data_IF_412765043598
#
_entry.id   IF_412765043598
#
_cell.length_a   1.000
_cell.length_b   1.000
_cell.length_c   1.000
_cell.angle_alpha   90.00
_cell.angle_beta   90.00
_cell.angle_gamma   90.00
#
_symmetry.space_group_name_H-M   'P 1'
#
loop_
_entity.id
_entity.type
_entity.pdbx_description
1 polymer ?
#
# COMPACT_ATOMS: atom_id res chain seq x y z
N UNK A 1 1.12 -0.99 -21.22
CA UNK A 1 0.80 -2.40 -21.18
C UNK A 1 1.36 -2.91 -19.56
N UNK A 2 1.59 -2.29 -17.87
CA UNK A 2 2.06 -2.81 -16.76
C UNK A 2 0.54 -2.78 -16.07
N UNK A 3 -0.06 -1.76 -16.22
CA UNK A 3 -1.50 -1.88 -15.36
C UNK A 3 -2.52 -3.27 -16.04
N UNK A 4 -2.52 -3.05 -17.81
CA UNK A 4 -3.45 -3.68 -18.45
C UNK A 4 -3.71 -4.53 -18.45
N UNK A 5 -2.21 -5.63 -18.24
CA UNK A 5 -1.78 -6.75 -17.94
C UNK A 5 -2.09 -7.14 -16.27
N UNK A 6 -2.28 -6.44 -15.85
CA UNK A 6 -2.29 -6.63 -14.21
C UNK A 6 -3.80 -6.13 -13.52
N UNK A 7 -5.23 -6.25 -14.52
CA UNK A 7 -6.63 -5.96 -13.80
C UNK A 7 -6.70 -6.21 -12.68
N UNK A 8 -7.49 -5.22 -11.40
CA UNK A 8 -7.72 -5.91 -10.60
C UNK A 8 -8.70 -7.41 -10.25
N UNK A 9 -9.23 -7.97 -10.65
CA UNK A 9 -9.71 -8.97 -10.64
C UNK A 9 -8.16 -9.86 -10.31
N UNK A 10 -7.02 -9.39 -11.32
CA UNK A 10 -5.31 -11.06 -10.56
C UNK A 10 -5.54 -10.35 -9.32
N UNK A 11 -5.32 -9.21 -8.33
CA UNK A 11 -5.15 -8.90 -7.23
C UNK A 11 -6.86 -9.47 -6.46
N UNK A 12 -7.49 -9.51 -6.60
CA UNK A 12 -8.44 -9.89 -5.84
C UNK A 12 -8.58 -11.52 -5.83
N UNK A 13 -8.30 -12.28 -6.67
CA UNK A 13 -8.05 -13.38 -6.93
C UNK A 13 -6.69 -13.76 -5.99
N UNK A 14 -5.58 -13.33 -6.14
CA UNK A 14 -4.65 -13.09 -5.75
C UNK A 14 -4.84 -13.16 -3.86
N UNK A 15 -5.63 -12.06 -3.52
CA UNK A 15 -5.59 -11.37 -1.88
C UNK A 15 -6.59 -12.74 -1.63
N UNK A 16 -7.77 -13.42 -2.22
CA UNK A 16 -8.93 -14.61 -2.15
C UNK A 16 -7.57 -15.74 -1.60
N UNK A 17 -7.06 -16.41 -2.71
CA UNK A 17 -6.10 -17.61 -2.91
C UNK A 17 -5.18 -17.53 -1.26
N UNK A 18 -4.30 -16.25 -1.06
CA UNK A 18 -3.57 -16.08 -0.14
C UNK A 18 -4.33 -16.19 1.20
N UNK A 19 -5.79 -15.39 1.42
CA UNK A 19 -6.56 -15.56 2.61
C UNK A 19 -7.15 -17.41 2.80
N UNK A 20 -7.56 -18.03 1.81
CA UNK A 20 -7.56 -19.24 1.83
C UNK A 20 -6.27 -19.80 2.36
N UNK A 21 -5.76 -20.13 1.79
CA UNK A 21 -4.31 -20.92 1.80
C UNK A 21 -3.84 -20.44 3.79
N UNK A 22 -3.70 -19.48 3.91
CA UNK A 22 -3.91 -19.07 5.53
C UNK A 22 -4.76 -19.32 6.34
N UNK A 23 -6.23 -19.83 6.20
CA UNK A 23 -7.35 -20.08 6.76
C UNK A 23 -6.85 -22.05 7.23
N UNK A 24 -6.64 -22.32 6.01
CA UNK A 24 -6.16 -24.18 5.70
C UNK A 24 -4.97 -24.31 7.14
N UNK A 25 -4.19 -23.40 6.77
CA UNK A 25 -2.89 -23.36 7.45
C UNK A 25 -3.36 -22.77 8.91
N UNK A 26 -4.42 -22.23 9.61
CA UNK A 26 -4.58 -21.61 10.89
C UNK A 26 -3.21 -20.63 11.38
N UNK A 27 -3.44 -20.13 10.66
CA UNK A 27 -2.04 -18.70 10.38
C UNK A 27 -2.28 -17.41 10.25
N UNK A 28 -2.59 -16.08 11.23
CA UNK A 28 -2.14 -14.70 10.66
C UNK A 28 -1.66 -14.71 9.17
N UNK A 29 -2.41 -13.70 8.56
CA UNK A 29 -2.24 -13.21 7.47
C UNK A 29 -2.05 -11.80 7.22
N UNK A 30 -0.79 -10.67 6.98
CA UNK A 30 -1.06 -9.62 6.41
C UNK A 30 -0.99 -9.48 4.85
N UNK A 31 -2.35 -9.12 4.09
CA UNK A 31 -1.95 -8.54 2.85
C UNK A 31 -1.57 -7.04 2.46
N UNK A 32 -0.19 -7.03 1.68
CA UNK A 32 0.43 -6.00 1.99
C UNK A 32 0.15 -5.34 0.23
N UNK A 33 0.57 -4.04 0.46
CA UNK A 33 0.05 -3.24 -0.18
C UNK A 33 -1.47 -2.95 -1.68
N UNK A 34 -2.43 -3.08 -0.19
CA UNK A 34 -3.44 -3.17 -1.14
C UNK A 34 -4.15 -2.19 -2.37
N UNK A 35 -4.23 -2.00 -3.50
CA UNK A 35 -4.51 -1.16 -4.49
C UNK A 35 -6.15 -0.78 -4.97
N UNK A 36 -7.34 -1.72 -4.66
CA UNK A 36 -8.49 -1.53 -4.82
C UNK A 36 -9.24 -2.00 -3.74
N UNK A 37 -10.64 -1.62 -4.21
CA UNK A 37 -11.76 -1.93 -3.67
C UNK A 37 -11.94 -3.62 -3.23
N UNK A 38 -11.92 -4.25 -4.38
CA UNK A 38 -12.38 -5.61 -4.77
C UNK A 38 -11.22 -6.22 -3.80
N UNK A 39 -10.26 -6.09 -3.69
CA UNK A 39 -9.30 -7.23 -2.90
C UNK A 39 -9.63 -6.29 -1.46
N UNK A 40 -10.33 -5.38 -0.97
CA UNK A 40 -10.42 -4.88 -0.13
C UNK A 40 -11.98 -5.38 0.82
N UNK A 41 -12.31 -5.62 0.36
CA UNK A 41 -13.98 -6.39 -0.08
C UNK A 41 -13.12 -8.07 0.61
N UNK A 42 -12.65 -8.89 -0.11
CA UNK A 42 -11.96 -10.22 0.22
C UNK A 42 -11.35 -9.70 1.97
N UNK A 43 -10.76 -8.60 2.05
CA UNK A 43 -10.18 -9.18 3.52
C UNK A 43 -11.61 -8.31 4.71
N UNK A 44 -12.19 -7.81 4.22
CA UNK A 44 -13.61 -7.63 5.48
C UNK A 44 -13.93 -8.62 5.21
N UNK A 45 -14.58 -9.82 4.44
CA UNK A 45 -15.47 -10.86 4.23
C UNK A 45 -14.39 -11.78 5.04
N UNK A 46 -13.09 -12.09 4.91
CA UNK A 46 -12.36 -13.10 5.72
C UNK A 46 -12.71 -12.69 7.04
N UNK A 47 -12.24 -11.56 7.43
CA UNK A 47 -12.60 -11.05 9.06
C UNK A 47 -13.57 -10.63 9.76
N UNK A 48 -15.15 -10.79 9.37
CA UNK A 48 -16.15 -11.42 9.48
C UNK A 48 -16.42 -12.59 9.78
N UNK A 49 -15.58 -13.33 8.77
CA UNK A 49 -15.40 -15.05 8.98
C UNK A 49 -14.78 -15.27 10.55
N UNK A 50 -14.14 -14.56 11.32
CA UNK A 50 -13.08 -14.39 12.26
C UNK A 50 -11.89 -14.94 12.07
N UNK A 51 -11.19 -14.51 10.79
CA UNK A 51 -9.64 -14.57 10.56
C UNK A 51 -8.97 -14.10 10.87
N UNK A 52 -7.68 -14.04 11.04
CA UNK A 52 -6.68 -12.82 11.32
C UNK A 52 -6.49 -12.32 9.77
N UNK A 53 -6.62 -11.76 9.04
CA UNK A 53 -6.00 -11.18 8.38
C UNK A 53 -5.87 -9.33 8.42
N UNK A 54 -5.07 -9.08 8.41
CA UNK A 54 -4.55 -7.43 8.24
C UNK A 54 -4.08 -6.82 7.10
N UNK A 55 -4.38 -5.73 6.58
CA UNK A 55 -4.06 -5.01 5.89
C UNK A 55 -3.08 -3.56 5.49
N UNK A 56 -2.80 -3.81 4.58
CA UNK A 56 -1.78 -2.29 4.39
C UNK A 56 -2.07 -2.04 2.82
N UNK A 57 -1.99 -0.37 3.24
CA UNK A 57 -2.28 0.48 1.81
C UNK A 57 -1.11 1.04 1.87
N UNK A 58 -0.84 1.89 0.60
CA UNK A 58 0.41 2.37 0.75
C UNK A 58 0.09 3.87 0.24
N UNK A 59 0.87 5.42 -0.31
CA UNK A 59 0.78 6.29 -0.60
C UNK A 59 -0.14 6.68 -2.61
N UNK A 60 1.23 5.26 -2.99
CA UNK A 60 0.65 5.69 -4.24
C UNK A 60 -0.79 5.10 -5.23
N UNK A 61 -1.42 4.26 -3.88
CA UNK A 61 -2.70 3.80 -4.72
C UNK A 61 -3.88 5.18 -3.65
N UNK A 62 -3.40 6.01 -3.28
CA UNK A 62 -4.66 7.35 -3.27
C UNK A 62 -3.58 8.38 -3.77
N UNK A 63 -3.19 8.51 -4.44
CA UNK A 63 -2.56 9.64 -5.31
C UNK A 63 -1.84 9.49 -6.85
N UNK A 64 -0.90 8.39 -6.81
CA UNK A 64 -0.93 8.00 -8.33
C UNK A 64 -2.16 7.17 -8.87
N UNK A 65 -2.25 7.25 -10.25
CA UNK A 65 -3.43 6.70 -11.52
C UNK A 65 -2.51 5.48 -12.33
N UNK A 66 -3.36 4.50 -13.27
CA UNK A 66 -3.24 3.86 -14.47
C UNK A 66 -2.13 4.87 -15.54
N UNK A 67 -3.18 6.37 -15.70
CA UNK A 67 -2.87 7.01 -16.66
C UNK A 67 -1.27 7.57 -16.61
N UNK A 68 -0.83 7.45 -14.79
CA UNK A 68 0.48 8.14 -15.02
C UNK A 68 1.91 7.17 -15.67
N UNK A 69 0.95 5.77 -16.38
CA UNK A 69 2.18 4.71 -16.31
C UNK A 69 2.03 4.92 -17.93
N UNK A 70 0.64 5.69 -18.30
CA UNK A 70 0.75 5.97 -19.60
C UNK A 70 0.97 7.39 -20.61
N UNK A 71 2.32 8.23 -19.56
CA UNK A 71 2.56 9.02 -20.02
C UNK A 71 3.39 9.05 -21.33
N UNK A 72 3.54 9.96 -22.24
CA UNK A 72 4.56 9.82 -23.29
C UNK A 72 5.78 9.73 -23.00
N UNK A 73 6.81 8.96 -24.62
CA UNK A 73 7.56 8.41 -23.95
C UNK A 73 8.25 7.33 -23.09
N UNK A 74 9.15 7.66 -22.28
CA UNK A 74 9.25 6.44 -21.39
C UNK A 74 9.32 7.15 -19.89
N UNK A 75 8.65 8.43 -19.70
CA UNK A 75 8.08 9.20 -18.73
C UNK A 75 7.07 8.50 -17.74
N UNK A 76 6.37 7.41 -17.94
CA UNK A 76 5.56 6.41 -17.62
C UNK A 76 6.55 5.51 -16.61
N UNK A 77 7.43 5.27 -16.74
CA UNK A 77 8.47 4.22 -16.61
C UNK A 77 9.12 4.63 -14.86
N UNK A 78 8.39 5.51 -14.36
CA UNK A 78 8.77 6.26 -13.31
C UNK A 78 7.46 5.77 -11.96
N UNK A 79 6.79 5.26 -12.48
CA UNK A 79 5.63 4.98 -11.75
C UNK A 79 4.86 3.86 -11.62
N UNK A 80 6.03 2.92 -12.52
CA UNK A 80 6.08 1.21 -12.66
C UNK A 80 6.57 0.36 -11.14
N UNK A 81 5.41 0.37 -10.54
CA UNK A 81 5.42 -0.48 -9.70
C UNK A 81 4.33 -1.50 -9.43
N UNK A 82 4.14 -2.53 -8.68
CA UNK A 82 3.09 -3.75 -8.32
C UNK A 82 3.01 -3.73 -6.85
N UNK A 83 1.37 -4.12 -6.67
CA UNK A 83 0.29 -3.72 -8.08
C UNK A 83 0.75 -2.51 -8.68
N UNK A 84 0.28 -2.44 -9.65
CA UNK A 84 0.20 -1.20 -10.42
C UNK A 84 -0.92 0.60 -9.93
N UNK A 85 -0.67 1.10 -10.20
CA UNK A 85 -1.65 2.26 -9.54
C UNK A 85 -3.05 1.63 -10.45
N UNK A 86 -4.53 2.15 -9.96
CA UNK A 86 -5.50 1.83 -10.76
C UNK A 86 -6.20 3.05 -11.02
N UNK A 87 -7.41 3.03 -11.67
CA UNK A 87 -8.08 4.08 -11.89
C UNK A 87 -8.53 5.45 -10.35
N UNK A 88 -8.70 6.58 -10.58
CA UNK A 88 -8.52 7.41 -9.54
C UNK A 88 -10.32 6.29 -8.92
N UNK A 89 -10.93 6.08 -9.64
CA UNK A 89 -12.13 5.40 -9.19
C UNK A 89 -12.65 4.83 -8.20
N UNK A 90 -11.13 3.83 -7.95
CA UNK A 90 -10.49 3.39 -6.39
C UNK A 90 -10.27 4.11 -5.40
N UNK A 91 -9.77 5.21 -5.71
CA UNK A 91 -9.53 5.88 -4.15
C UNK A 91 -10.22 6.13 -3.35
N UNK A 92 -11.85 6.65 -3.55
CA UNK A 92 -12.75 6.48 -2.58
C UNK A 92 -12.73 5.65 -1.43
N UNK A 93 -12.63 4.19 -2.75
CA UNK A 93 -12.81 2.39 -2.07
C UNK A 93 -11.46 2.61 -0.75
N UNK A 94 -10.26 3.11 -1.17
CA UNK A 94 -8.81 2.95 -0.35
C UNK A 94 -9.24 3.92 0.91
N UNK A 95 -9.52 4.61 0.73
CA UNK A 95 -9.83 6.28 1.64
C UNK A 95 -11.12 5.67 2.61
N UNK A 96 -12.05 4.66 2.35
CA UNK A 96 -13.00 4.20 2.91
C UNK A 96 -12.55 3.28 3.79
N UNK A 97 -11.67 2.41 3.31
CA UNK A 97 -10.69 1.38 4.31
C UNK A 97 -10.24 1.92 5.07
N UNK A 98 -9.12 3.13 4.76
CA UNK A 98 -8.32 4.08 5.25
C UNK A 98 -9.42 4.27 6.79
N UNK A 99 -10.39 5.16 6.61
CA UNK A 99 -11.12 5.70 7.89
C UNK A 99 -12.05 4.72 8.92
N UNK A 100 -12.15 3.44 7.83
CA UNK A 100 -13.22 2.31 8.82
C UNK A 100 -12.16 1.54 9.42
N UNK A 101 -11.00 1.21 9.30
CA UNK A 101 -10.35 0.45 10.13
C UNK A 101 -9.66 -1.09 9.38
N UNK A 102 -10.86 -1.14 7.86
CA UNK A 102 -9.69 -2.15 6.93
C UNK A 102 -8.28 -2.07 7.38
N UNK A 103 -7.95 -0.90 6.70
CA UNK A 103 -6.27 -1.27 6.98
C UNK A 103 -5.85 -0.63 8.16
N UNK A 104 -5.11 -1.49 8.61
CA UNK A 104 -4.65 -2.00 9.78
C UNK A 104 -2.95 -0.80 10.10
N UNK A 105 -2.44 -1.11 8.85
CA UNK A 105 -1.20 -0.07 8.39
C UNK A 105 -1.00 0.47 6.90
N UNK A 106 -0.44 1.76 7.40
CA UNK A 106 0.06 2.59 6.15
C UNK A 106 1.58 2.98 5.94
N UNK A 107 2.11 2.06 5.05
CA UNK A 107 3.30 1.59 4.69
C UNK A 107 3.54 2.43 3.35
N UNK A 108 5.03 2.51 3.04
CA UNK A 108 5.80 3.25 2.19
C UNK A 108 5.92 2.58 0.57
N UNK A 109 6.36 1.03 0.95
CA UNK A 109 6.68 0.24 -0.35
C UNK A 109 7.81 0.88 -0.62
N UNK A 110 8.88 1.49 -0.30
CA UNK A 110 9.59 2.17 -0.29
C UNK A 110 11.18 1.35 -1.20
N UNK A 111 10.70 1.08 -2.53
CA UNK A 111 11.97 0.55 -3.20
C UNK A 111 12.37 1.44 -4.58
N UNK A 112 13.41 2.51 -4.42
CA UNK A 112 13.95 3.62 -5.10
C UNK A 112 14.73 3.12 -6.22
N UNK A 113 14.51 3.53 -7.74
CA UNK A 113 15.04 3.43 -8.90
C UNK A 113 15.70 4.37 -9.43
N UNK A 114 16.69 4.80 -9.66
CA UNK A 114 17.26 6.15 -10.39
C UNK A 114 16.48 6.09 -11.92
N UNK A 115 15.59 7.14 -12.15
CA UNK A 115 15.16 7.45 -13.40
C UNK A 115 16.43 6.74 -15.12
N UNK A 116 17.39 7.91 -14.88
CA UNK A 116 18.45 8.07 -16.28
C UNK A 116 18.97 7.00 -15.82
N UNK A 117 18.88 5.86 -15.39
CA UNK A 117 20.38 5.00 -14.96
C UNK A 117 20.31 3.27 -15.86
N UNK A 118 21.32 2.76 -15.86
CA UNK A 118 21.18 1.28 -16.75
C UNK A 118 21.19 -0.21 -15.35
N UNK A 119 21.31 0.64 -14.02
CA UNK A 119 21.05 -0.19 -12.76
C UNK A 119 19.46 0.48 -12.30
N UNK A 120 18.60 1.05 -12.89
CA UNK A 120 17.69 1.82 -12.76
C UNK A 120 16.58 1.70 -13.46
N UNK A 121 15.68 2.99 -13.66
CA UNK A 121 14.80 2.40 -14.07
C UNK A 121 14.79 2.10 -15.98
N UNK A 122 15.98 3.27 -16.59
CA UNK A 122 16.70 2.51 -17.70
C UNK A 122 17.72 1.68 -17.83
N UNK A 123 17.09 0.53 -17.25
CA UNK A 123 17.84 -0.98 -17.59
C UNK A 123 17.60 -1.74 -18.93
N UNK A 124 19.05 -2.48 -18.95
CA UNK A 124 19.01 -3.14 -20.70
C UNK A 124 17.70 -3.73 -20.83
N UNK A 125 16.81 -2.96 -22.05
CA UNK A 125 16.15 -3.41 -22.82
C UNK A 125 14.44 -2.75 -21.92
N UNK A 126 14.64 -2.04 -21.27
CA UNK A 126 13.53 -1.18 -20.58
C UNK A 126 12.91 -0.42 -21.56
N UNK A 127 13.11 0.45 -22.35
CA UNK A 127 12.32 0.72 -23.45
C UNK A 127 11.40 -0.01 -24.47
N UNK A 128 12.50 -1.40 -24.73
CA UNK A 128 11.56 -2.27 -25.45
C UNK A 128 10.68 -2.74 -25.19
N UNK A 129 10.40 -3.19 -23.12
CA UNK A 129 9.42 -4.07 -22.77
C UNK A 129 9.47 -3.84 -21.39
N UNK A 130 7.82 -3.33 -21.07
CA UNK A 130 7.81 -2.78 -19.57
C UNK A 130 8.43 -4.14 -18.38
N UNK A 131 8.29 -5.37 -18.97
CA UNK A 131 9.08 -6.85 -18.23
C UNK A 131 9.98 -5.87 -17.43
N UNK A 132 11.13 -5.20 -18.22
CA UNK A 132 12.58 -5.18 -17.69
C UNK A 132 12.96 -3.69 -17.40
N UNK A 133 11.57 -3.16 -16.91
CA UNK A 133 11.35 -1.53 -16.30
C UNK A 133 11.16 -2.08 -14.86
N UNK A 134 12.58 -1.86 -13.60
CA UNK A 134 12.31 -2.95 -12.49
C UNK A 134 11.01 -1.70 -11.48
N UNK A 135 10.65 -2.76 -10.81
CA UNK A 135 9.16 -2.25 -10.28
C UNK A 135 9.66 -1.80 -8.68
N UNK A 136 9.04 -0.70 -8.45
CA UNK A 136 9.18 -0.01 -7.10
C UNK A 136 9.45 1.76 -7.46
N UNK A 137 8.70 2.78 -6.29
CA UNK A 137 9.06 3.59 -6.21
C UNK A 137 9.27 4.49 -5.18
N UNK A 138 9.96 5.24 -4.85
CA UNK A 138 10.33 6.29 -3.57
C UNK A 138 9.20 6.14 -2.79
N UNK A 139 9.08 6.09 -1.53
CA UNK A 139 7.83 6.53 -0.79
C UNK A 139 8.08 7.19 0.99
N UNK A 140 9.12 6.37 1.23
CA UNK A 140 9.79 6.97 2.65
C UNK A 140 9.35 8.16 3.17
N UNK A 141 9.92 9.28 2.45
CA UNK A 141 10.15 10.27 2.87
C UNK A 141 8.76 11.15 2.98
N UNK A 142 8.14 10.76 1.69
CA UNK A 142 6.65 11.22 1.54
C UNK A 142 5.44 10.70 1.77
N UNK A 143 5.29 9.20 2.31
CA UNK A 143 4.63 8.56 3.31
C UNK A 143 3.51 9.52 4.40
N UNK A 144 4.09 9.60 5.38
CA UNK A 144 3.19 10.63 6.33
C UNK A 144 3.19 11.69 5.65
N UNK A 145 4.05 13.23 5.18
CA UNK A 145 3.17 14.25 4.68
C UNK A 145 1.63 14.33 3.72
N UNK A 146 1.88 12.89 2.75
CA UNK A 146 0.70 13.02 1.77
C UNK A 146 -0.40 12.32 2.67
N UNK A 147 -0.04 11.24 3.35
CA UNK A 147 -1.31 10.78 4.59
C UNK A 147 -1.72 11.97 5.21
N UNK A 148 -0.99 12.96 5.97
CA UNK A 148 -1.65 14.02 6.89
C UNK A 148 -2.08 14.62 6.30
N UNK A 149 -1.30 15.38 4.80
CA UNK A 149 -2.17 16.39 4.21
C UNK A 149 -3.76 15.58 3.19
N UNK A 150 -3.51 14.63 2.85
CA UNK A 150 -4.62 13.97 2.28
C UNK A 150 -6.12 13.60 2.98
N UNK A 151 -5.48 13.44 4.03
CA UNK A 151 -5.95 12.75 5.25
C UNK A 151 -6.43 13.76 6.17
N UNK A 152 -5.80 14.09 7.23
CA UNK A 152 -6.48 14.85 8.17
C UNK A 152 -6.48 16.15 7.84
N UNK A 153 -5.62 17.17 7.07
CA UNK A 153 -5.73 18.19 6.83
C UNK A 153 -7.37 18.45 6.11
N UNK A 154 -7.60 17.43 5.12
CA UNK A 154 -8.89 17.32 4.23
C UNK A 154 -9.75 16.76 4.86
N UNK A 155 -9.80 16.33 6.63
CA UNK A 155 -10.84 15.93 7.47
C UNK A 155 -11.33 14.26 7.14
N UNK A 156 -10.50 13.85 6.23
CA UNK A 156 -10.94 11.94 5.93
C UNK A 156 -10.88 11.22 6.77
N UNK A 157 -10.27 11.54 7.74
CA UNK A 157 -9.78 10.34 8.90
C UNK A 157 -9.26 11.57 9.99
N UNK A 158 -9.15 11.32 11.22
CA UNK A 158 -8.93 12.01 12.18
C UNK A 158 -7.40 11.69 12.67
N UNK A 159 -6.69 12.64 13.86
CA UNK A 159 -5.15 12.37 13.91
C UNK A 159 -4.76 11.49 14.73
N UNK A 160 -5.78 10.74 15.30
CA UNK A 160 -5.86 9.68 16.14
C UNK A 160 -5.91 8.03 14.93
N UNK A 161 -6.76 8.61 14.56
CA UNK A 161 -6.54 7.42 13.33
C UNK A 161 -5.40 7.25 12.21
N UNK A 162 -5.01 8.73 12.04
CA UNK A 162 -3.47 8.53 11.45
C UNK A 162 -2.40 8.03 12.49
N UNK A 163 -2.41 8.30 13.83
CA UNK A 163 -1.31 7.75 14.59
C UNK A 163 -1.44 6.35 14.80
N UNK A 164 -2.75 5.57 14.56
CA UNK A 164 -2.76 4.77 14.78
C UNK A 164 -2.11 3.92 13.62
N UNK A 165 -3.08 3.96 12.23
CA UNK A 165 -2.19 3.50 10.84
C UNK A 165 -0.42 3.75 10.41
N UNK A 166 0.40 4.71 11.02
CA UNK A 166 1.53 4.96 11.02
C UNK A 166 2.36 4.58 12.01
N UNK A 167 2.06 4.42 13.30
CA UNK A 167 2.73 4.06 14.33
C UNK A 167 2.02 2.74 15.49
N UNK A 168 0.90 2.92 16.17
CA UNK A 168 0.43 2.02 17.13
C UNK A 168 0.50 0.67 16.23
N UNK A 169 0.03 0.56 15.23
CA UNK A 169 -0.86 -0.74 15.12
C UNK A 169 0.35 -1.14 13.80
N UNK A 170 1.35 -0.84 13.32
CA UNK A 170 2.44 -1.36 13.51
C UNK A 170 3.06 -1.84 14.46
N UNK A 171 3.26 -1.30 15.50
CA UNK A 171 3.89 -1.73 16.61
C UNK A 171 3.03 -2.42 17.59
N UNK A 172 1.74 -2.71 17.47
CA UNK A 172 1.27 -4.11 17.99
C UNK A 172 1.32 -5.33 16.91
N UNK A 173 1.38 -4.78 15.49
CA UNK A 173 1.51 -5.93 14.70
C UNK A 173 2.57 -6.81 14.82
N UNK A 174 3.93 -6.15 14.95
CA UNK A 174 4.99 -6.23 15.04
C UNK A 174 5.61 -6.73 16.37
N UNK A 175 4.51 -6.93 17.54
CA UNK A 175 5.17 -7.34 18.63
C UNK A 175 6.03 -6.05 19.33
N UNK A 176 6.28 -4.66 19.42
CA UNK A 176 6.99 -3.84 19.46
C UNK A 176 6.00 -3.09 20.65
N UNK A 177 4.50 -3.20 20.93
CA UNK A 177 3.66 -2.13 21.52
C UNK A 177 3.80 -2.69 23.38
N UNK A 178 4.19 -2.35 24.20
CA UNK A 178 3.88 -0.57 24.07
C UNK A 178 5.09 0.02 23.87
N UNK A 179 6.32 -0.82 23.82
CA UNK A 179 7.73 -0.23 24.16
C UNK A 179 7.59 1.08 22.66
N UNK A 180 7.34 0.65 21.27
CA UNK A 180 7.34 1.48 20.54
C UNK A 180 5.62 1.77 20.45
N UNK A 181 5.03 2.75 19.29
CA UNK A 181 3.87 2.72 18.95
C UNK A 181 2.98 3.68 20.18
N UNK A 182 3.27 3.66 21.08
CA UNK A 182 2.63 4.58 22.16
C UNK A 182 3.64 5.65 22.59
N UNK A 183 2.84 6.73 23.95
CA UNK A 183 3.53 7.63 24.42
C UNK A 183 3.01 7.46 26.42
N UNK A 184 4.20 6.56 26.73
CA UNK A 184 3.98 6.30 28.14
C UNK A 184 5.48 5.87 28.79
N UNK A 185 4.92 5.75 30.27
CA UNK A 185 6.54 6.33 30.97
C UNK A 185 7.00 4.56 30.81
N UNK A 186 8.64 4.71 30.59
CA UNK A 186 8.81 3.34 29.71
C UNK A 186 9.07 3.46 28.52
N UNK A 187 8.28 3.66 27.42
CA UNK A 187 8.58 3.66 26.42
C UNK A 187 9.36 4.50 25.90
N UNK A 188 10.44 3.80 24.57
CA UNK A 188 11.43 4.62 23.73
C UNK A 188 10.79 5.67 23.26
N UNK A 189 11.56 6.54 23.37
CA UNK A 189 11.35 8.05 22.85
C UNK A 189 11.70 8.81 21.66
N UNK A 190 11.13 7.98 20.73
CA UNK A 190 11.50 7.88 18.66
C UNK A 190 10.07 8.49 18.65
N UNK A 191 10.48 9.74 18.32
CA UNK A 191 9.19 10.98 18.21
C UNK A 191 9.68 11.69 17.21
N UNK A 192 8.72 11.76 16.07
CA UNK A 192 8.65 12.49 14.69
C UNK A 192 7.55 13.77 14.58
#
# INVERSE_FOLDING_TARGET
YHATTRPVPVEREATHRAISLAEIADVPLTIVHVSNGEATEEIMRARQRGLKVFAETCPQYITLTAEDLDRDGFDGAKYVCSPPPRTSQEWPKIWDGIEHGVFDIFSSDHCPFRFNDSAGKDAPGARQSFRNIPNGIPGVETRLPILFSEGVVKKRISLERFAEITSTNHARLYGLYPRKGSIVVGADADIA
#
